data_IF_847111822654
#
_entry.id   IF_847111822654
#
_cell.length_a   1.000
_cell.length_b   1.000
_cell.length_c   1.000
_cell.angle_alpha   90.00
_cell.angle_beta   90.00
_cell.angle_gamma   90.00
#
_symmetry.space_group_name_H-M   'P 1'
#
loop_
_entity.id
_entity.type
_entity.pdbx_description
1 polymer ?
#
# COMPACT_ATOMS: atom_id res chain seq x y z
N UNK A 1 -12.16 7.02 -7.47
CA UNK A 1 -11.28 6.13 -7.67
C UNK A 1 -10.82 5.47 -6.22
N UNK A 2 -10.09 4.20 -6.45
CA UNK A 2 -9.58 3.50 -5.19
C UNK A 2 -8.60 3.77 -5.20
N UNK A 3 -7.34 4.03 -3.76
CA UNK A 3 -6.40 4.21 -3.48
C UNK A 3 -5.67 3.01 -2.86
N UNK A 4 -4.68 2.75 -2.86
CA UNK A 4 -4.02 1.36 -2.05
C UNK A 4 -2.18 2.08 -1.56
N UNK A 5 -2.33 2.69 -0.66
CA UNK A 5 -1.01 2.83 0.27
C UNK A 5 0.00 1.84 0.17
N UNK A 6 1.01 1.74 -0.36
CA UNK A 6 1.96 0.76 0.53
C UNK A 6 2.91 0.94 1.53
N UNK A 7 3.45 0.32 2.27
CA UNK A 7 4.15 0.28 3.66
C UNK A 7 4.76 1.62 3.59
N UNK A 8 5.74 1.93 2.76
CA UNK A 8 6.26 3.66 3.06
C UNK A 8 5.27 4.68 2.94
N UNK A 9 4.13 4.59 2.09
CA UNK A 9 3.77 5.67 1.78
C UNK A 9 3.08 5.79 3.23
N UNK A 10 1.96 4.62 3.72
CA UNK A 10 1.78 4.89 5.19
C UNK A 10 2.45 5.43 6.31
N UNK A 11 4.08 4.82 6.28
CA UNK A 11 4.66 4.94 7.22
C UNK A 11 4.85 6.45 6.76
N UNK A 12 5.20 7.10 5.99
CA UNK A 12 5.50 8.36 5.57
C UNK A 12 4.47 9.30 6.54
N UNK A 13 3.07 9.11 5.44
CA UNK A 13 1.96 9.76 6.42
C UNK A 13 1.98 9.37 8.00
N UNK A 14 2.06 8.66 8.74
CA UNK A 14 2.14 8.29 10.18
C UNK A 14 3.43 9.31 10.98
N UNK A 15 4.43 9.57 9.78
CA UNK A 15 5.38 10.51 10.57
C UNK A 15 5.18 11.73 10.14
N UNK A 16 4.53 12.15 9.02
CA UNK A 16 4.34 13.67 8.31
C UNK A 16 5.05 14.37 8.57
N UNK A 17 6.23 13.91 7.75
CA UNK A 17 7.25 14.67 6.95
C UNK A 17 6.57 15.07 5.54
N UNK A 18 5.78 14.64 4.69
CA UNK A 18 5.45 15.34 3.49
C UNK A 18 4.68 15.85 3.38
N UNK A 19 3.87 17.17 3.65
CA UNK A 19 3.17 18.06 3.58
C UNK A 19 1.91 17.33 2.57
N UNK A 20 2.36 17.09 0.82
CA UNK A 20 1.85 16.96 0.13
C UNK A 20 0.70 15.74 -0.07
N UNK A 21 1.76 14.22 0.64
CA UNK A 21 1.35 13.20 0.85
C UNK A 21 0.35 13.15 2.10
N UNK A 22 0.97 14.23 3.17
CA UNK A 22 -0.51 14.16 4.38
C UNK A 22 -1.93 14.50 3.50
N UNK A 23 -1.68 15.80 2.90
CA UNK A 23 -3.11 16.44 2.06
C UNK A 23 -4.01 15.61 1.50
N UNK A 24 -3.05 15.09 0.71
CA UNK A 24 -3.87 13.78 -0.43
C UNK A 24 -4.01 12.76 0.14
N UNK A 25 -3.37 12.63 0.94
CA UNK A 25 -4.35 11.16 1.85
C UNK A 25 -5.27 11.79 2.65
N UNK A 26 -5.65 12.66 3.44
CA UNK A 26 -6.68 13.10 3.97
C UNK A 26 -7.74 13.20 3.06
N UNK A 27 -7.57 13.69 1.47
CA UNK A 27 -8.31 14.41 0.77
C UNK A 27 -9.22 13.26 0.11
N UNK A 28 -8.23 12.10 0.11
CA UNK A 28 -8.83 10.80 -0.60
C UNK A 28 -9.38 10.12 0.42
N UNK A 29 -9.39 10.05 1.85
CA UNK A 29 -9.92 9.62 3.14
C UNK A 29 -11.07 9.91 3.33
N UNK A 30 -11.59 11.48 3.20
CA UNK A 30 -12.74 12.23 3.54
C UNK A 30 -13.84 11.60 2.01
N UNK A 31 -13.17 11.45 1.04
CA UNK A 31 -13.96 10.68 -0.41
C UNK A 31 -14.21 9.20 -0.26
N UNK A 32 -14.07 8.77 0.96
CA UNK A 32 -14.04 7.23 0.71
C UNK A 32 -13.43 6.87 -0.12
N UNK A 33 -12.17 7.25 -0.72
CA UNK A 33 -11.61 6.39 -1.73
C UNK A 33 -10.00 5.47 -1.06
N UNK A 34 -9.59 6.05 -0.38
CA UNK A 34 -8.62 4.91 0.62
C UNK A 34 -8.74 3.76 0.95
N UNK A 35 -8.52 3.04 0.67
CA UNK A 35 -8.08 1.85 1.29
C UNK A 35 -6.77 1.13 2.22
N UNK A 36 -7.11 0.36 3.27
CA UNK A 36 -5.70 -0.38 3.96
C UNK A 36 -5.35 -1.97 2.92
N UNK A 37 -4.38 -1.94 2.83
CA UNK A 37 -4.05 -3.46 2.62
C UNK A 37 -3.87 -4.12 3.95
N UNK A 38 -4.78 -5.44 4.00
CA UNK A 38 -4.05 -6.73 5.29
C UNK A 38 -2.82 -6.68 5.37
N UNK A 39 -2.16 -6.65 4.14
CA UNK A 39 -0.62 -6.80 3.80
C UNK A 39 0.03 -5.58 4.73
N UNK A 40 0.05 -4.28 4.42
CA UNK A 40 0.43 -3.14 4.86
C UNK A 40 0.12 -3.18 6.27
N UNK A 41 -1.44 -3.26 6.98
CA UNK A 41 -1.18 -3.59 8.27
C UNK A 41 -0.40 -4.34 9.08
N UNK A 42 -0.50 -5.63 8.48
CA UNK A 42 0.58 -6.91 9.15
C UNK A 42 1.89 -6.14 9.20
N UNK A 43 2.78 -5.75 8.24
CA UNK A 43 4.06 -4.85 8.25
C UNK A 43 3.97 -3.78 9.45
N UNK A 44 2.74 -3.10 9.68
CA UNK A 44 2.85 -2.13 10.32
C UNK A 44 2.74 -2.17 11.57
N UNK A 45 1.73 -3.47 11.99
CA UNK A 45 1.86 -4.00 13.15
C UNK A 45 3.21 -4.70 13.70
N UNK A 46 3.77 -5.14 13.22
CA UNK A 46 5.13 -5.36 13.57
C UNK A 46 6.41 -4.59 13.46
N UNK A 47 5.84 -3.65 12.81
CA UNK A 47 6.88 -2.36 13.39
C UNK A 47 6.78 -1.59 14.52
N UNK A 48 5.22 -1.41 15.08
CA UNK A 48 5.31 -1.06 16.06
C UNK A 48 5.37 -1.77 17.43
N UNK A 49 5.17 -3.19 16.99
CA UNK A 49 5.38 -4.33 17.99
C UNK A 49 7.73 -4.15 18.12
N UNK A 50 7.81 -4.14 17.09
CA UNK A 50 9.90 -4.15 16.96
C UNK A 50 10.26 -2.69 17.62
N UNK A 51 9.70 -1.91 17.93
CA UNK A 51 10.47 -0.60 18.28
C UNK A 51 9.55 0.66 17.96
N UNK A 52 8.11 0.73 17.88
CA UNK A 52 7.22 1.90 17.54
C UNK A 52 6.99 2.38 19.03
N UNK A 53 7.26 3.83 18.82
CA UNK A 53 6.90 5.09 19.99
C UNK A 53 5.16 4.89 20.30
N UNK A 54 4.85 5.06 21.25
CA UNK A 54 3.01 5.41 22.05
C UNK A 54 2.37 6.21 21.14
N UNK A 55 3.00 6.87 20.57
CA UNK A 55 2.75 8.18 20.03
C UNK A 55 1.82 7.42 18.39
N UNK A 56 2.99 6.74 17.68
CA UNK A 56 2.95 6.42 16.34
C UNK A 56 2.12 4.74 16.45
N UNK A 57 1.99 4.22 17.64
CA UNK A 57 1.22 3.25 18.13
C UNK A 57 -0.30 3.58 18.31
N UNK A 58 -0.65 5.00 18.63
CA UNK A 58 -1.64 5.50 18.71
C UNK A 58 -2.83 6.00 17.20
N UNK A 59 -1.62 6.59 17.17
CA UNK A 59 -1.67 7.13 15.49
C UNK A 59 -2.15 6.50 14.21
N UNK A 60 -1.59 5.28 14.70
CA UNK A 60 -1.80 3.92 13.48
C UNK A 60 -3.11 2.63 13.93
N UNK A 61 -3.27 2.68 15.70
CA UNK A 61 -4.53 1.83 15.51
C UNK A 61 -5.43 2.96 15.47
N UNK A 62 -5.64 4.81 15.44
CA UNK A 62 -6.28 5.49 14.56
C UNK A 62 -7.12 5.14 13.37
N UNK A 63 -5.78 5.06 12.42
CA UNK A 63 -6.20 4.81 11.03
C UNK A 63 -7.07 3.39 10.91
N UNK A 64 -6.64 3.03 11.49
CA UNK A 64 -6.93 0.93 11.49
C UNK A 64 -8.45 0.77 11.55
N UNK A 65 -9.24 2.04 12.78
CA UNK A 65 -10.49 2.07 12.90
C UNK A 65 -11.12 2.85 11.62
N UNK A 66 -10.54 3.74 11.22
CA UNK A 66 -11.02 4.51 10.40
C UNK A 66 -11.26 4.42 8.89
N UNK A 67 -9.87 3.53 8.56
CA UNK A 67 -9.85 2.88 7.35
C UNK A 67 -10.34 1.63 6.66
N UNK A 68 -11.53 1.19 5.81
CA UNK A 68 -11.96 -0.25 5.48
C UNK A 68 -10.37 -0.82 5.11
N UNK A 69 -10.04 -2.10 5.72
CA UNK A 69 -9.02 -3.08 5.42
C UNK A 69 -9.32 -3.81 4.61
N UNK A 70 -8.64 -3.88 3.88
CA UNK A 70 -9.07 -5.16 2.55
C UNK A 70 -8.65 -6.23 2.47
N UNK A 71 -8.80 -7.48 2.70
CA UNK A 71 -8.74 -8.74 3.18
C UNK A 71 -8.11 -9.34 1.81
N UNK A 72 -7.29 -10.07 2.44
CA UNK A 72 -6.13 -10.78 0.45
C UNK A 72 -6.63 -12.24 0.81
N UNK A 73 -7.09 -12.15 -0.41
CA UNK A 73 -8.17 -13.26 -0.78
C UNK A 73 -7.47 -13.93 -2.33
N UNK A 74 -8.22 -15.18 -2.53
CA UNK A 74 -8.14 -16.15 -3.39
C UNK A 74 -8.14 -15.62 -4.68
N UNK A 75 -8.75 -14.38 -5.56
CA UNK A 75 -8.49 -13.78 -6.48
C UNK A 75 -7.47 -13.03 -6.38
N UNK A 76 -6.77 -12.69 -5.27
CA UNK A 76 -5.92 -11.73 -5.03
C UNK A 76 -4.19 -13.06 -5.54
N UNK A 77 -4.56 -13.98 -5.03
CA UNK A 77 -3.50 -15.12 -5.25
C UNK A 77 -3.45 -15.35 -6.44
N UNK A 78 -4.26 -15.20 -7.63
CA UNK A 78 -4.36 -15.50 -8.92
C UNK A 78 -3.76 -14.32 -9.45
N UNK A 79 -4.22 -12.78 -9.38
CA UNK A 79 -3.12 -11.86 -9.49
C UNK A 79 -2.17 -11.86 -9.21
N UNK A 80 -1.38 -12.22 -8.31
CA UNK A 80 -0.08 -12.55 -7.72
C UNK A 80 0.82 -13.72 -8.20
N UNK A 81 0.00 -14.68 -8.81
CA UNK A 81 0.64 -15.76 -9.49
C UNK A 81 1.04 -15.08 -11.06
N UNK A 82 0.36 -14.46 -11.07
CA UNK A 82 0.04 -13.79 -13.06
C UNK A 82 1.03 -12.86 -13.05
N UNK A 83 1.28 -11.97 -12.06
CA UNK A 83 2.62 -10.88 -11.86
C UNK A 83 3.16 -11.11 -11.56
N UNK A 84 3.88 -12.64 -10.82
CA UNK A 84 5.32 -13.54 -10.53
C UNK A 84 5.72 -13.67 -11.72
N UNK A 85 4.81 -14.58 -12.33
CA UNK A 85 4.87 -15.47 -13.47
C UNK A 85 5.87 -14.05 -14.29
N UNK A 86 5.31 -13.53 -15.03
CA UNK A 86 5.25 -12.38 -15.75
C UNK A 86 6.72 -11.60 -15.63
N UNK A 87 7.31 -10.82 -14.40
CA UNK A 87 8.06 -10.50 -13.69
C UNK A 87 9.50 -11.63 -14.41
N UNK A 88 9.01 -12.99 -13.10
CA UNK A 88 10.22 -13.79 -13.88
C UNK A 88 10.68 -14.04 -14.90
N UNK A 89 9.93 -14.02 -16.19
CA UNK A 89 9.96 -14.23 -17.37
C UNK A 89 10.80 -13.23 -17.57
N UNK A 90 10.48 -11.75 -17.27
CA UNK A 90 11.77 -11.23 -17.70
C UNK A 90 12.51 -10.70 -17.12
N UNK A 91 13.26 -11.14 -16.00
CA UNK A 91 14.24 -11.26 -15.17
C UNK A 91 14.10 -10.19 -14.12
N UNK A 92 12.91 -9.91 -13.85
CA UNK A 92 12.72 -8.60 -13.05
C UNK A 92 11.80 -9.45 -11.91
N UNK A 93 12.20 -8.48 -11.12
CA UNK A 93 11.12 -9.19 -9.86
C UNK A 93 11.34 -7.40 -8.95
N UNK A 94 9.78 -7.54 -7.70
CA UNK A 94 9.33 -6.45 -7.02
C UNK A 94 9.95 -7.55 -5.50
N UNK A 95 9.78 -6.43 -4.37
CA UNK A 95 9.10 -7.07 -3.55
C UNK A 95 8.53 -7.85 -2.83
N UNK A 96 8.28 -9.12 -1.86
CA UNK A 96 7.26 -10.17 -1.37
C UNK A 96 6.13 -9.74 -1.43
N UNK A 97 6.65 -9.33 -0.19
CA UNK A 97 5.23 -7.80 0.34
C UNK A 97 4.41 -7.11 -1.05
N UNK A 98 5.71 -6.12 -1.64
CA UNK A 98 5.23 -5.60 -2.21
C UNK A 98 4.52 -6.21 -3.30
N UNK A 99 4.64 -7.31 -4.16
CA UNK A 99 3.99 -8.40 -5.28
C UNK A 99 2.85 -8.62 -4.47
N UNK A 100 2.29 -9.00 -3.15
CA UNK A 100 0.89 -9.32 -2.70
C UNK A 100 0.05 -7.62 -2.80
N UNK A 101 0.70 -6.25 -2.38
CA UNK A 101 -0.02 -5.48 -2.03
C UNK A 101 -0.22 -4.93 -3.92
N UNK A 102 0.75 -5.06 -4.69
CA UNK A 102 0.36 -5.29 -6.55
C UNK A 102 -0.89 -5.82 -6.76
N UNK A 103 -0.71 -7.27 -6.42
CA UNK A 103 -1.90 -7.75 -6.94
C UNK A 103 -3.08 -7.92 -6.16
N UNK A 104 -3.40 -6.91 -4.97
CA UNK A 104 -4.25 -6.63 -4.41
C UNK A 104 -5.23 -5.38 -5.03
N UNK A 105 -4.20 -4.77 -5.50
CA UNK A 105 -4.16 -3.17 -5.69
C UNK A 105 -4.98 -3.78 -7.74
N UNK A 106 -4.26 -4.63 -8.18
CA UNK A 106 -5.24 -4.85 -9.80
C UNK A 106 -5.80 -5.75 -9.53
N UNK A 107 -6.73 -6.57 -8.37
CA UNK A 107 -7.73 -7.23 -8.24
C UNK A 107 -8.83 -5.67 -8.21
N UNK A 108 -8.47 -5.08 -7.02
CA UNK A 108 -9.36 -3.69 -7.01
C UNK A 108 -9.64 -2.72 -8.03
N UNK A 109 -8.73 -2.79 -8.97
CA UNK A 109 -8.43 -1.60 -9.87
C UNK A 109 -8.06 -0.16 -9.24
N UNK A 110 -7.27 -0.51 -7.96
CA UNK A 110 -7.20 0.69 -7.23
C UNK A 110 -5.40 0.90 -7.67
N UNK A 111 -5.36 2.96 -7.53
CA UNK A 111 -3.67 3.41 -7.79
C UNK A 111 -3.26 3.30 -6.56
N UNK A 112 -1.95 2.20 -6.65
CA UNK A 112 -0.96 1.99 -5.67
C UNK A 112 -0.08 3.77 -5.61
N UNK A 113 -0.31 4.08 -4.11
CA UNK A 113 0.47 5.15 -3.49
C UNK A 113 1.92 4.74 -3.12
N UNK A 114 2.93 4.95 -3.67
CA UNK A 114 4.19 4.85 -3.51
C UNK A 114 5.32 5.67 -3.93
N UNK A 115 6.61 5.81 -2.72
CA UNK A 115 7.31 6.21 -3.44
C UNK A 115 8.71 5.34 -4.51
N UNK A 116 8.50 4.12 -4.43
CA UNK A 116 9.06 2.63 -5.07
C UNK A 116 8.38 2.65 -6.38
N UNK A 117 7.73 3.65 -7.19
CA UNK A 117 7.21 3.94 -8.66
C UNK A 117 7.78 3.05 -9.77
N UNK A 118 9.25 2.85 -9.66
CA UNK A 118 9.94 2.09 -10.59
C UNK A 118 10.14 0.75 -10.29
N UNK A 119 9.70 0.52 -9.24
CA UNK A 119 9.23 -1.26 -8.95
C UNK A 119 8.14 -1.61 -9.20
N UNK A 120 7.05 -1.04 -9.10
CA UNK A 120 5.78 -0.99 -8.67
C UNK A 120 5.16 -1.19 -10.27
N UNK A 121 5.48 -0.15 -11.07
CA UNK A 121 5.36 0.72 -12.46
C UNK A 121 5.99 -0.94 -13.32
N UNK A 122 6.69 -1.88 -12.88
CA UNK A 122 6.80 -3.07 -13.64
C UNK A 122 6.01 -4.10 -13.76
N UNK A 123 5.20 -3.51 -12.89
CA UNK A 123 3.44 -4.88 -13.04
C UNK A 123 3.07 -4.48 -14.24
N UNK A 124 2.26 -5.39 -15.05
CA UNK A 124 1.30 -4.83 -15.99
C UNK A 124 -0.06 -4.68 -15.36
N UNK A 125 -0.90 -3.87 -16.18
CA UNK A 125 -1.99 -2.97 -15.61
C UNK A 125 -2.07 -2.55 -14.15
N UNK A 126 -0.99 -2.30 -13.58
CA UNK A 126 -0.85 -1.30 -12.21
C UNK A 126 -0.99 -0.37 -12.71
N UNK A 127 -1.85 0.86 -12.16
CA UNK A 127 -1.30 2.25 -11.81
C UNK A 127 -0.95 2.47 -10.36
N UNK A 128 -0.30 3.40 -10.42
CA UNK A 128 1.30 3.57 -9.65
C UNK A 128 1.28 5.34 -9.84
N UNK A 129 1.06 6.30 -8.68
CA UNK A 129 0.95 7.54 -8.06
C UNK A 129 2.56 7.76 -7.07
N UNK A 130 3.04 8.47 -7.29
CA UNK A 130 4.34 9.35 -5.97
C UNK A 130 3.50 10.65 -5.58
N UNK A 131 2.60 10.52 -4.24
CA UNK A 131 2.12 11.78 -3.45
C UNK A 131 3.51 12.44 -2.51
N UNK A 132 4.38 11.96 -2.57
CA UNK A 132 5.68 12.74 -2.15
C UNK A 132 6.15 14.06 -2.65
N UNK A 133 5.91 14.31 -4.25
CA UNK A 133 6.67 15.13 -5.00
C UNK A 133 5.47 16.13 -5.51
#
# INVERSE_FOLDING_TARGET
MLYLPDTNAVSAYMRGTNPNLVRRMQESFSREELRLSVIVLAEREFGVLKGGTPAVRRKFQALEKLLPIEPFTREDARHYAEIRRDLEARGQGIGPFDTLIAAQARRLDAIVITRNVREFARVPGLTVENWEE
#
